data_IF_327574653373
#
_entry.id   IF_327574653373
#
_cell.length_a   1.000
_cell.length_b   1.000
_cell.length_c   1.000
_cell.angle_alpha   90.00
_cell.angle_beta   90.00
_cell.angle_gamma   90.00
#
_symmetry.space_group_name_H-M   'P 1'
#
loop_
_entity.id
_entity.type
_entity.pdbx_description
1 polymer ?
#
# COMPACT_ATOMS: atom_id res chain seq x y z
N UNK A 1 -4.81 12.89 -1.72
CA UNK A 1 -4.53 13.34 -2.38
C UNK A 1 -2.81 13.26 -3.02
N UNK A 2 -2.66 13.00 -4.19
CA UNK A 2 -1.03 13.15 -4.57
C UNK A 2 -0.90 14.84 -5.28
N UNK A 3 0.26 15.29 -4.68
CA UNK A 3 0.17 16.53 -5.53
C UNK A 3 2.04 16.20 -6.08
N UNK A 4 1.85 16.96 -7.01
CA UNK A 4 3.33 16.80 -8.20
C UNK A 4 3.68 18.32 -8.59
N UNK A 5 4.72 18.46 -8.44
CA UNK A 5 5.48 19.73 -8.80
C UNK A 5 5.19 20.70 -7.80
N UNK A 6 5.47 20.47 -6.59
CA UNK A 6 5.71 21.10 -5.35
C UNK A 6 6.22 22.30 -5.36
N UNK A 7 7.40 22.49 -6.80
CA UNK A 7 7.94 23.58 -6.75
C UNK A 7 7.48 24.63 -7.83
N UNK A 8 6.20 24.46 -7.80
CA UNK A 8 5.16 25.92 -8.69
C UNK A 8 4.63 26.16 -7.67
N UNK A 9 4.01 26.04 -6.84
CA UNK A 9 3.10 26.62 -5.72
C UNK A 9 4.60 27.54 -4.86
N UNK A 10 4.27 28.25 -4.30
CA UNK A 10 4.79 29.16 -3.18
C UNK A 10 4.66 28.60 -1.66
N UNK A 11 5.63 28.88 -0.80
CA UNK A 11 6.05 28.71 0.54
C UNK A 11 4.50 28.85 1.27
N UNK A 12 3.25 29.46 0.35
CA UNK A 12 2.04 30.15 1.33
C UNK A 12 0.86 29.62 0.31
N UNK A 13 1.09 28.66 0.04
CA UNK A 13 0.03 28.35 -0.81
C UNK A 13 -1.26 27.33 0.12
N UNK A 14 -2.33 28.29 -0.06
CA UNK A 14 -3.71 27.60 0.79
C UNK A 14 -4.06 26.07 0.58
N UNK A 15 -4.37 25.61 1.47
CA UNK A 15 -4.91 24.08 1.30
C UNK A 15 -6.03 24.17 0.25
N UNK A 16 -7.04 25.10 -0.36
CA UNK A 16 -7.65 25.14 -1.98
C UNK A 16 -6.87 24.81 -2.90
N UNK A 17 -5.84 25.89 -3.39
CA UNK A 17 -4.64 25.58 -4.05
C UNK A 17 -3.96 24.05 -3.96
N UNK A 18 -3.69 23.37 -2.89
CA UNK A 18 -3.22 22.45 -2.75
C UNK A 18 -4.28 21.37 -3.34
N UNK A 19 -5.07 21.12 -3.12
CA UNK A 19 -5.91 20.39 -3.74
C UNK A 19 -6.42 20.45 -5.09
N UNK A 20 -6.70 21.95 -5.68
CA UNK A 20 -6.68 22.30 -7.15
C UNK A 20 -5.54 21.30 -7.92
N UNK A 21 -4.16 21.81 -7.27
CA UNK A 21 -2.77 21.12 -8.18
C UNK A 21 -2.89 19.71 -8.06
N UNK A 22 -3.73 19.14 -7.00
CA UNK A 22 -3.86 17.32 -6.43
C UNK A 22 -3.98 16.46 -7.51
N UNK A 23 -4.04 15.31 -7.57
CA UNK A 23 -5.05 14.40 -8.22
C UNK A 23 -5.36 13.38 -6.52
N UNK A 24 -7.15 13.25 -6.76
CA UNK A 24 -7.19 12.19 -5.99
C UNK A 24 -6.75 10.95 -6.03
N UNK A 25 -6.54 9.89 -5.05
CA UNK A 25 -5.79 8.33 -5.09
C UNK A 25 -7.31 7.75 -4.59
N UNK A 26 -7.15 6.51 -5.21
CA UNK A 26 -6.37 5.77 -6.33
C UNK A 26 -6.29 6.67 -7.22
N UNK A 27 -5.23 6.47 -8.11
CA UNK A 27 -5.42 6.48 -10.12
C UNK A 27 -5.58 5.34 -10.42
N UNK A 28 -6.86 5.30 -10.91
CA UNK A 28 -7.04 4.10 -11.59
C UNK A 28 -7.01 4.08 -12.59
N UNK A 29 -5.48 3.70 -13.40
CA UNK A 29 -5.09 3.43 -14.60
C UNK A 29 -5.51 1.82 -14.97
N UNK A 30 -6.17 1.65 -16.33
CA UNK A 30 -6.39 0.67 -16.64
C UNK A 30 -5.40 -0.26 -17.08
N UNK A 31 -4.77 -1.13 -16.36
CA UNK A 31 -3.80 -2.22 -16.83
C UNK A 31 -4.39 -3.99 -16.67
N UNK A 32 -3.54 -4.38 -17.28
CA UNK A 32 -4.43 -6.14 -18.17
C UNK A 32 -3.52 -6.59 -16.93
N UNK A 33 -2.46 -6.52 -16.31
CA UNK A 33 -1.71 -6.96 -15.23
C UNK A 33 -1.93 -7.08 -13.90
N UNK A 34 -1.72 -8.01 -12.68
CA UNK A 34 -1.40 -7.38 -11.10
C UNK A 34 -0.67 -6.98 -10.83
N UNK A 35 -0.20 -5.91 -10.13
CA UNK A 35 1.04 -6.10 -9.65
C UNK A 35 1.16 -5.74 -8.29
N UNK A 36 2.08 -6.52 -8.03
CA UNK A 36 2.66 -6.71 -6.51
C UNK A 36 3.77 -6.12 -6.60
N UNK A 37 3.82 -5.61 -5.51
CA UNK A 37 5.33 -4.57 -4.30
C UNK A 37 5.38 -5.14 -3.47
N UNK A 38 7.05 -5.82 -3.62
CA UNK A 38 7.43 -6.10 -2.72
C UNK A 38 9.19 -5.79 -2.01
N UNK A 39 9.66 -6.49 -0.76
CA UNK A 39 10.61 -5.60 -0.56
C UNK A 39 12.19 -6.12 -1.66
N UNK A 40 13.21 -5.15 -1.96
CA UNK A 40 14.38 -5.82 -2.67
C UNK A 40 15.22 -6.80 -2.41
N UNK A 41 15.80 -6.29 -0.80
CA UNK A 41 16.32 -7.56 -0.73
C UNK A 41 15.76 -8.63 0.61
N UNK A 42 14.43 -8.68 0.91
CA UNK A 42 14.09 -9.73 1.14
C UNK A 42 12.73 -10.03 0.96
N UNK A 43 12.98 -11.26 0.22
CA UNK A 43 11.62 -11.93 -0.31
C UNK A 43 12.10 -13.65 0.99
N UNK A 44 11.03 -13.31 1.75
CA UNK A 44 10.89 -14.33 2.59
C UNK A 44 9.92 -15.35 1.81
N UNK A 45 10.48 -17.28 2.33
CA UNK A 45 9.66 -17.88 1.47
C UNK A 45 8.36 -17.91 1.53
N UNK A 46 7.50 -16.95 2.25
CA UNK A 46 5.99 -16.69 2.55
C UNK A 46 5.79 -15.86 1.50
N UNK A 47 6.63 -14.78 1.41
CA UNK A 47 6.25 -13.83 -0.16
C UNK A 47 6.26 -14.42 -1.34
N UNK A 48 7.38 -15.64 -1.60
CA UNK A 48 7.79 -16.23 -2.99
C UNK A 48 6.43 -17.06 -3.21
N UNK A 49 5.82 -17.72 -2.00
CA UNK A 49 4.63 -18.76 -1.91
C UNK A 49 3.23 -17.35 -2.29
N UNK A 50 2.99 -16.45 -1.59
CA UNK A 50 2.19 -15.73 -1.94
C UNK A 50 2.20 -15.50 -3.47
N UNK A 51 2.91 -15.03 -4.07
CA UNK A 51 3.74 -14.62 -5.55
C UNK A 51 3.38 -15.69 -6.51
N UNK A 52 3.57 -16.99 -6.04
CA UNK A 52 3.27 -17.93 -6.66
C UNK A 52 1.54 -18.24 -6.93
N UNK A 53 1.28 -18.34 -5.36
CA UNK A 53 -0.73 -18.01 -5.35
C UNK A 53 -1.01 -17.02 -6.48
N UNK A 54 -0.76 -15.42 -6.50
CA UNK A 54 -1.28 -14.34 -7.70
C UNK A 54 -0.92 -15.65 -8.98
N UNK A 55 0.60 -16.01 -9.44
CA UNK A 55 0.43 -16.18 -10.47
C UNK A 55 -0.04 -17.12 -11.30
N UNK A 56 -1.06 -17.81 -10.38
CA UNK A 56 -2.28 -18.74 -10.70
C UNK A 56 -3.44 -18.20 -10.99
N UNK A 57 -3.91 -17.19 -9.90
CA UNK A 57 -4.83 -16.76 -10.44
C UNK A 57 -4.75 -15.59 -11.36
N UNK A 58 -4.09 -15.10 -11.82
CA UNK A 58 -3.98 -13.82 -12.66
C UNK A 58 -2.91 -14.15 -13.71
N UNK A 59 -3.67 -13.78 -15.30
CA UNK A 59 -2.83 -14.24 -16.61
C UNK A 59 -1.41 -13.57 -16.36
N UNK A 60 -1.10 -12.41 -16.03
CA UNK A 60 -0.22 -11.48 -15.98
C UNK A 60 0.01 -10.71 -14.35
N UNK A 61 1.47 -10.96 -13.99
CA UNK A 61 1.73 -11.05 -12.40
C UNK A 61 3.10 -10.06 -12.78
N UNK A 62 2.79 -8.50 -12.30
CA UNK A 62 3.88 -7.80 -12.42
C UNK A 62 4.72 -7.59 -11.11
N UNK A 63 5.82 -8.12 -10.71
CA UNK A 63 6.75 -7.54 -9.68
C UNK A 63 7.69 -6.45 -9.92
N UNK A 64 7.15 -5.45 -9.01
CA UNK A 64 7.71 -4.21 -8.98
C UNK A 64 8.64 -4.23 -7.57
N UNK A 65 10.01 -3.67 -7.17
CA UNK A 65 10.45 -3.61 -6.00
C UNK A 65 10.55 -2.10 -5.29
N UNK A 66 10.86 -1.95 -4.24
CA UNK A 66 10.70 -0.39 -3.77
C UNK A 66 11.04 -0.44 -1.82
N UNK A 67 11.70 0.44 -1.26
CA UNK A 67 12.28 0.05 0.07
C UNK A 67 11.11 0.98 1.03
N UNK A 68 10.78 0.90 2.18
CA UNK A 68 10.55 1.48 3.22
C UNK A 68 8.95 1.67 2.79
N UNK A 69 8.53 2.38 3.72
CA UNK A 69 6.83 2.52 3.88
C UNK A 69 6.39 2.93 2.25
N UNK A 70 7.02 3.37 1.65
CA UNK A 70 6.47 3.35 0.23
C UNK A 70 5.76 2.50 -0.49
N UNK A 71 6.51 1.32 0.01
CA UNK A 71 5.67 0.24 -0.67
C UNK A 71 3.75 0.47 -0.32
N UNK A 72 3.58 0.64 0.00
CA UNK A 72 2.27 0.98 0.61
C UNK A 72 1.83 2.44 0.38
N UNK A 73 2.25 3.33 0.22
CA UNK A 73 2.26 4.30 -0.99
C UNK A 73 1.47 3.88 -2.30
N UNK A 74 2.25 3.43 -2.39
CA UNK A 74 2.19 2.59 -4.05
C UNK A 74 0.98 1.55 -4.11
N UNK A 75 0.71 1.09 -3.42
CA UNK A 75 -0.85 0.66 -3.22
C UNK A 75 -1.94 1.74 -3.36
N UNK A 76 -1.43 2.51 -1.91
CA UNK A 76 -2.45 3.64 -2.11
C UNK A 76 -3.04 4.70 -3.79
N UNK A 77 -1.84 4.92 -3.89
CA UNK A 77 -1.86 5.78 -5.24
C UNK A 77 -2.42 4.71 -6.35
N UNK A 78 -2.42 3.44 -6.14
CA UNK A 78 -3.19 2.63 -7.52
C UNK A 78 -2.02 2.66 -8.36
N UNK A 79 -0.68 2.17 -8.28
CA UNK A 79 0.74 1.94 -8.78
C UNK A 79 0.78 0.64 -8.52
N UNK A 80 0.03 -0.25 -7.17
CA UNK A 80 0.38 -1.56 -7.26
C UNK A 80 -0.85 -2.14 -6.25
N UNK A 81 -1.55 -3.30 -6.26
CA UNK A 81 -2.87 -4.02 -6.79
C UNK A 81 -2.52 -4.51 -5.14
N UNK A 82 -1.34 -4.91 -4.59
CA UNK A 82 -1.32 -5.47 -3.17
C UNK A 82 0.88 -5.06 -2.66
N UNK A 83 0.81 -5.26 -1.60
CA UNK A 83 1.47 -5.07 -0.60
C UNK A 83 1.54 -6.50 0.29
N UNK A 84 2.14 -7.65 0.17
CA UNK A 84 2.31 -8.43 1.04
C UNK A 84 3.60 -8.28 1.87
N UNK A 85 3.52 -8.54 3.15
CA UNK A 85 4.56 -7.98 4.37
C UNK A 85 4.51 -9.29 5.22
N UNK A 86 4.93 -10.34 5.14
CA UNK A 86 5.62 -11.43 5.95
C UNK A 86 6.89 -11.73 6.43
N UNK A 87 7.24 -10.71 7.17
CA UNK A 87 8.87 -9.92 7.92
C UNK A 87 8.08 -8.90 8.83
N UNK A 88 8.63 -9.07 9.96
CA UNK A 88 8.60 -8.40 11.40
C UNK A 88 8.71 -6.52 10.81
N UNK A 89 7.54 -6.15 11.25
CA UNK A 89 7.14 -4.57 11.53
C UNK A 89 6.68 -4.08 12.70
N UNK A 90 7.23 -2.55 12.76
CA UNK A 90 6.60 -2.35 14.40
C UNK A 90 5.03 -1.34 14.06
N UNK A 91 4.30 -0.60 15.02
CA UNK A 91 3.13 0.12 14.74
C UNK A 91 4.04 1.29 14.02
N UNK A 92 4.87 1.89 14.50
CA UNK A 92 5.08 3.31 13.93
C UNK A 92 6.25 3.19 12.47
N UNK A 93 6.35 1.58 11.66
CA UNK A 93 6.79 1.36 10.20
C UNK A 93 5.12 1.74 9.63
N UNK A 94 4.25 1.40 9.97
CA UNK A 94 2.62 1.13 9.64
C UNK A 94 1.94 2.54 9.73
N UNK A 95 2.06 3.38 10.87
CA UNK A 95 0.97 4.14 11.29
C UNK A 95 0.63 4.94 10.27
N UNK A 96 1.49 5.79 9.96
CA UNK A 96 1.25 6.99 8.94
C UNK A 96 0.77 6.21 7.56
N UNK A 97 1.29 5.24 6.98
CA UNK A 97 1.10 4.76 5.74
C UNK A 97 0.13 3.82 5.44
N UNK A 98 -1.24 3.67 6.53
CA UNK A 98 -2.17 2.88 6.89
C UNK A 98 -3.00 4.33 6.87
N UNK A 99 -3.02 5.09 7.56
CA UNK A 99 -3.64 6.22 7.21
C UNK A 99 -4.10 7.13 5.59
N UNK A 100 -2.78 6.79 5.08
CA UNK A 100 -2.84 7.17 3.90
C UNK A 100 -3.52 6.26 2.74
N UNK A 101 -3.53 5.08 3.35
CA UNK A 101 -3.71 3.27 2.51
C UNK A 101 -5.62 3.82 2.56
N UNK A 102 -6.04 4.09 3.68
CA UNK A 102 -7.59 4.10 4.29
C UNK A 102 -8.09 5.40 3.22
N UNK A 103 -7.39 6.22 3.33
CA UNK A 103 -8.08 7.42 3.16
C UNK A 103 -7.89 7.42 0.89
N UNK A 104 -7.15 6.59 0.96
CA UNK A 104 -7.20 6.19 -0.45
C UNK A 104 -8.22 5.27 -1.11
N UNK A 105 -8.89 4.25 0.07
CA UNK A 105 -10.06 2.97 -0.14
C UNK A 105 -9.28 2.02 -0.10
N UNK A 106 -7.69 2.27 0.22
CA UNK A 106 -7.22 0.89 0.73
C UNK A 106 -7.39 0.38 2.06
N UNK A 107 -6.97 -1.16 2.78
CA UNK A 107 -6.83 -1.40 3.83
C UNK A 107 -5.88 -1.85 4.09
N UNK A 108 -5.15 -2.09 5.45
CA UNK A 108 -3.73 -3.25 5.49
C UNK A 108 -4.82 -4.50 6.84
N UNK A 109 -4.74 -5.52 6.10
CA UNK A 109 -5.01 -6.48 6.92
C UNK A 109 -4.26 -7.43 7.24
N UNK A 110 -4.67 -7.83 8.30
CA UNK A 110 -3.38 -9.21 8.87
C UNK A 110 -3.69 -10.01 7.94
N UNK A 111 -2.14 -10.71 7.92
CA UNK A 111 -2.51 -11.87 6.91
C UNK A 111 -3.18 -13.25 6.85
N UNK A 112 -4.03 -13.69 6.40
CA UNK A 112 -5.19 -14.63 6.56
C UNK A 112 -5.91 -14.33 6.98
N UNK A 113 -6.52 -13.07 7.87
CA UNK A 113 -7.60 -12.58 8.42
C UNK A 113 -8.09 -11.59 7.63
N UNK A 114 -9.51 -11.10 7.72
CA UNK A 114 -10.25 -10.22 6.98
C UNK A 114 -10.17 -8.92 8.14
N UNK A 115 -9.15 -8.89 9.41
CA UNK A 115 -8.86 -8.06 10.37
C UNK A 115 -7.94 -6.72 9.89
N UNK A 116 -8.03 -5.97 10.32
CA UNK A 116 -7.35 -4.66 9.73
C UNK A 116 -6.42 -4.40 11.24
N UNK A 117 -5.15 -3.99 10.49
CA UNK A 117 -3.94 -4.46 11.87
C UNK A 117 -4.52 -2.45 12.83
N UNK A 118 -4.24 -2.99 14.19
CA UNK A 118 -4.48 -2.64 15.47
C UNK A 118 -3.16 -1.98 15.64
N UNK A 119 -3.73 -0.43 16.67
CA UNK A 119 -2.59 0.28 17.11
C UNK A 119 -2.78 0.70 18.03
N UNK A 120 -1.82 0.64 19.19
CA UNK A 120 -1.85 1.33 20.55
C UNK A 120 -2.09 -0.17 21.48
N UNK A 121 -1.18 -1.56 20.76
CA UNK A 121 -0.94 -2.17 21.46
C UNK A 121 -0.35 -2.48 22.54
N UNK A 122 -0.40 -3.51 23.38
CA UNK A 122 0.55 -3.59 25.01
C UNK A 122 2.46 -4.01 23.43
N UNK A 123 1.97 -4.95 22.78
CA UNK A 123 3.51 -5.76 21.97
C UNK A 123 3.00 -5.32 20.92
N UNK A 124 4.18 -3.70 20.80
CA UNK A 124 4.09 -2.75 19.31
C UNK A 124 4.35 -3.42 18.00
N UNK A 125 4.66 -4.69 18.36
CA UNK A 125 5.12 -5.48 16.92
C UNK A 125 3.48 -5.66 16.17
N UNK A 126 4.11 -5.98 14.86
CA UNK A 126 2.89 -6.11 13.91
C UNK A 126 2.58 -7.40 13.72
N UNK A 127 1.39 -7.63 13.37
CA UNK A 127 1.33 -9.45 12.95
C UNK A 127 1.67 -8.59 10.85
N UNK A 128 2.11 -9.90 10.50
CA UNK A 128 2.24 -10.10 9.16
C UNK A 128 1.12 -9.67 8.74
N UNK A 129 0.75 -8.75 7.21
CA UNK A 129 -0.09 -8.14 6.77
C UNK A 129 0.13 -8.42 5.14
N UNK A 130 -1.26 -7.71 4.63
CA UNK A 130 -1.40 -7.59 3.01
C UNK A 130 -1.77 -6.02 3.13
N UNK A 131 -1.40 -5.25 2.36
CA UNK A 131 -1.75 -4.16 1.82
C UNK A 131 -2.96 -3.95 0.40
N UNK A 132 -4.22 -3.87 0.47
CA UNK A 132 -5.02 -4.29 -0.81
C UNK A 132 -6.01 -3.36 -0.70
N UNK A 133 -6.23 -3.35 -1.63
CA UNK A 133 -8.19 -2.34 -1.71
C UNK A 133 -8.96 -2.52 -0.88
N UNK A 134 -9.84 -1.74 -0.08
CA UNK A 134 -10.47 -2.42 0.79
C UNK A 134 -11.58 -3.79 0.24
N UNK A 135 -12.00 -4.78 1.02
CA UNK A 135 -12.88 -5.40 0.57
C UNK A 135 -14.24 -4.93 0.59
N UNK A 136 -14.55 -5.02 0.14
CA UNK A 136 -16.34 -4.66 -0.01
C UNK A 136 -17.32 -6.06 0.72
N UNK A 137 -17.38 -5.83 2.17
CA UNK A 137 -18.53 -6.87 2.34
C UNK A 137 -19.75 -6.65 1.60
N UNK A 138 -20.03 -7.58 1.00
CA UNK A 138 -21.46 -7.84 0.51
C UNK A 138 -22.31 -8.52 1.14
#
# INVERSE_FOLDING_TARGET
FKLSGITALGDSASLEELINFSVRLPIDEPRKRFVIVASRSHLTPETETYIGEMKQQYEEVELISSGSSIKICLVAEGKADVYPRFAPTMEWDTAAGHAIARAAGMEIYQAGEALPLQYNKENLLNPWFIVERKRVNH
#
